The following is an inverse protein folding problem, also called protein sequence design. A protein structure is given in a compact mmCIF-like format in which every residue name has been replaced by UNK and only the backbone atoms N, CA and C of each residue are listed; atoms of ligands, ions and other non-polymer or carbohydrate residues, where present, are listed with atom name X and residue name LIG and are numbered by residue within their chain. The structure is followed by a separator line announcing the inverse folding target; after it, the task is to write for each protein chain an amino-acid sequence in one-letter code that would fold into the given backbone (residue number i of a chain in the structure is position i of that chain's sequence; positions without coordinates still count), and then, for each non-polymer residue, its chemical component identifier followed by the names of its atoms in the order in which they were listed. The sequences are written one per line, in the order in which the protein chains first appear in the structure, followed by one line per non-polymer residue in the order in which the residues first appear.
data_IF_127152508847
#
_entry.id   IF_127152508847
#
_cell.length_a   1.000
_cell.length_b   1.000
_cell.length_c   1.000
_cell.angle_alpha   90.00
_cell.angle_beta   90.00
_cell.angle_gamma   90.00
#
_symmetry.space_group_name_H-M   'P 1'
#
loop_
_entity.id
_entity.type
_entity.pdbx_description
1 polymer ?
#
# COMPACT_ATOMS: atom_id res chain seq x y z
N UNK A 1 -12.37 -9.61 63.99
CA UNK A 1 -12.61 -10.58 62.61
C UNK A 1 -14.28 -10.76 62.25
N UNK A 2 -14.69 -9.94 61.40
CA UNK A 2 -16.03 -9.94 60.43
C UNK A 2 -16.10 -10.50 59.72
N UNK A 3 -16.89 -11.79 59.41
CA UNK A 3 -17.19 -12.69 58.54
C UNK A 3 -17.17 -12.33 57.24
N UNK A 4 -17.31 -13.33 55.94
CA UNK A 4 -17.35 -13.58 54.84
C UNK A 4 -18.60 -13.67 54.63
N UNK A 5 -19.80 -13.00 53.87
CA UNK A 5 -20.70 -13.70 53.12
C UNK A 5 -20.84 -13.20 51.89
N UNK A 6 -21.50 -14.07 51.03
CA UNK A 6 -21.10 -14.39 49.70
C UNK A 6 -21.78 -13.40 48.41
N UNK A 7 -21.02 -13.62 47.72
CA UNK A 7 -21.21 -13.28 45.76
C UNK A 7 -22.33 -13.84 45.44
N UNK A 8 -23.19 -12.95 45.14
CA UNK A 8 -24.21 -13.80 44.12
C UNK A 8 -24.95 -12.38 43.44
N UNK A 9 -24.34 -11.81 42.25
CA UNK A 9 -24.91 -12.36 40.50
C UNK A 9 -26.17 -12.06 40.43
N UNK A 10 -26.90 -11.42 39.84
CA UNK A 10 -27.61 -10.60 39.08
C UNK A 10 -26.98 -9.58 38.18
N UNK A 11 -26.38 -10.21 37.02
CA UNK A 11 -25.61 -9.36 35.52
C UNK A 11 -26.96 -9.13 34.37
N UNK A 12 -27.77 -8.50 34.69
CA UNK A 12 -28.87 -8.38 33.85
C UNK A 12 -28.18 -8.16 32.29
N UNK A 13 -28.28 -8.75 31.43
CA UNK A 13 -27.89 -8.74 29.94
C UNK A 13 -29.08 -7.97 29.49
N UNK A 14 -28.86 -6.28 30.03
CA UNK A 14 -29.57 -5.49 28.85
C UNK A 14 -28.29 -5.40 27.15
N UNK A 15 -28.49 -6.46 26.30
CA UNK A 15 -27.54 -5.77 25.50
C UNK A 15 -28.30 -4.17 24.89
N UNK A 16 -28.02 -3.14 25.31
CA UNK A 16 -28.39 -2.05 24.59
C UNK A 16 -27.27 -1.58 23.28
N UNK A 17 -28.08 -2.21 22.54
CA UNK A 17 -27.45 -1.97 20.75
C UNK A 17 -27.22 -0.33 20.88
N UNK A 18 -26.34 0.21 21.26
CA UNK A 18 -25.95 1.19 21.00
C UNK A 18 -25.40 1.73 19.58
N UNK A 19 -26.66 2.98 19.44
CA UNK A 19 -26.11 3.36 17.62
C UNK A 19 -25.09 3.50 17.26
N UNK A 20 -24.77 2.74 16.16
CA UNK A 20 -23.79 3.13 14.84
C UNK A 20 -22.98 4.40 14.84
N UNK A 21 -21.83 3.57 16.31
CA UNK A 21 -20.93 4.67 16.46
C UNK A 21 -19.99 4.17 14.88
N UNK A 22 -19.46 5.61 14.69
CA UNK A 22 -18.56 5.50 13.05
C UNK A 22 -17.38 4.52 13.25
N UNK A 23 -17.12 4.09 12.64
CA UNK A 23 -15.94 2.84 12.16
C UNK A 23 -14.19 3.59 12.95
N UNK A 24 -14.01 3.16 13.58
CA UNK A 24 -12.75 3.63 14.64
C UNK A 24 -11.90 4.11 13.77
N UNK A 25 -11.40 5.41 13.73
CA UNK A 25 -10.66 6.06 13.10
C UNK A 25 -8.91 6.04 13.34
N UNK A 26 -8.67 5.34 12.45
CA UNK A 26 -7.12 4.37 12.75
C UNK A 26 -6.07 5.39 12.94
N UNK A 27 -6.42 6.74 12.10
CA UNK A 27 -5.00 6.97 11.73
C UNK A 27 -5.12 8.84 12.24
N UNK A 28 -6.06 9.70 12.46
CA UNK A 28 -6.21 10.72 13.15
C UNK A 28 -7.04 10.75 14.41
N UNK A 29 -6.88 11.53 15.44
CA UNK A 29 -8.07 11.69 16.76
C UNK A 29 -8.51 12.61 16.32
N UNK A 30 -10.14 12.03 16.10
CA UNK A 30 -11.69 12.34 15.67
C UNK A 30 -11.05 14.33 15.96
N UNK A 31 -11.16 15.23 16.91
CA UNK A 31 -10.81 16.37 16.59
C UNK A 31 -9.65 17.27 15.95
N UNK A 32 -8.92 16.79 15.45
CA UNK A 32 -7.81 17.02 14.23
C UNK A 32 -8.05 17.33 13.01
N UNK A 33 -8.37 18.56 13.22
CA UNK A 33 -8.67 19.05 11.63
C UNK A 33 -7.60 19.70 11.01
N UNK A 34 -7.32 18.74 9.82
CA UNK A 34 -6.72 19.01 9.18
C UNK A 34 -6.29 20.16 8.39
N UNK A 35 -5.03 20.99 8.27
CA UNK A 35 -4.77 22.09 7.45
C UNK A 35 -5.14 21.70 6.25
N UNK A 36 -5.27 23.01 5.09
CA UNK A 36 -5.57 22.94 4.08
C UNK A 36 -4.08 22.29 2.92
N UNK A 37 -3.10 22.94 3.31
CA UNK A 37 -2.10 22.20 3.10
C UNK A 37 -1.60 20.22 3.03
N UNK A 38 -2.04 19.96 4.06
CA UNK A 38 -2.03 18.73 4.88
C UNK A 38 -2.90 18.06 4.25
N UNK A 39 -4.20 18.47 3.92
CA UNK A 39 -4.92 18.00 2.84
C UNK A 39 -4.66 17.72 1.37
N UNK A 40 -4.11 18.66 0.83
CA UNK A 40 -3.27 18.37 -0.33
C UNK A 40 -1.96 17.60 -0.25
N UNK A 41 -1.74 17.18 0.69
CA UNK A 41 -0.24 16.05 1.00
C UNK A 41 -1.49 14.23 1.36
N UNK A 42 -2.07 14.62 1.50
CA UNK A 42 -3.28 12.91 1.91
C UNK A 42 -3.63 12.75 0.30
N UNK A 43 -4.60 14.11 -1.04
CA UNK A 43 -4.51 13.88 -1.84
C UNK A 43 -3.62 13.62 -2.73
N UNK A 44 -2.71 14.03 -2.70
CA UNK A 44 -1.73 14.07 -3.38
C UNK A 44 -0.77 12.43 -3.54
N UNK A 45 -1.10 12.34 -2.32
CA UNK A 45 -0.51 10.70 -1.66
C UNK A 45 -1.30 9.62 -2.75
N UNK A 46 -2.88 9.86 -2.47
CA UNK A 46 -3.73 8.65 -3.11
C UNK A 46 -3.60 8.72 -4.07
N UNK A 47 -3.20 9.98 -5.02
CA UNK A 47 -2.96 9.88 -6.63
C UNK A 47 -1.64 9.70 -6.84
N UNK A 48 -1.00 10.05 -6.31
CA UNK A 48 0.63 9.29 -6.71
C UNK A 48 0.60 8.06 -6.80
N UNK A 49 0.09 7.21 -6.02
CA UNK A 49 0.05 5.66 -6.02
C UNK A 49 -0.59 5.16 -6.84
N UNK A 50 -2.26 6.21 -7.30
CA UNK A 50 -3.25 5.52 -7.71
C UNK A 50 -2.81 5.63 -9.73
N UNK A 51 -1.54 6.76 -9.86
CA UNK A 51 -0.82 6.66 -10.99
C UNK A 51 -0.11 6.09 -11.35
N UNK A 52 0.99 5.79 -10.46
CA UNK A 52 1.95 4.89 -10.33
C UNK A 52 1.58 3.77 -10.41
N UNK A 53 0.52 3.34 -10.26
CA UNK A 53 -0.36 1.48 -10.27
C UNK A 53 -1.02 1.51 -12.11
N UNK A 54 -2.00 2.85 -12.16
CA UNK A 54 -1.52 2.35 -13.53
C UNK A 54 -0.86 2.45 -14.48
N UNK A 55 0.39 3.16 -14.25
CA UNK A 55 1.48 3.11 -14.94
C UNK A 55 2.29 1.90 -15.00
N UNK A 56 2.31 1.25 -13.76
CA UNK A 56 2.84 -0.28 -13.98
C UNK A 56 1.83 -1.37 -14.63
N UNK A 57 0.41 -1.13 -14.01
CA UNK A 57 -0.71 -1.87 -15.42
C UNK A 57 -0.11 -1.62 -16.79
N UNK A 58 -0.24 -0.31 -17.88
CA UNK A 58 -0.13 -0.03 -18.61
C UNK A 58 1.15 -0.59 -19.56
N UNK A 59 2.64 -0.26 -18.22
CA UNK A 59 3.74 -0.44 -18.80
C UNK A 59 3.93 -2.03 -19.11
N UNK A 60 3.21 -2.75 -18.05
CA UNK A 60 3.33 -4.75 -18.00
C UNK A 60 2.34 -4.86 -19.63
N UNK A 61 1.81 -4.44 -19.81
CA UNK A 61 0.67 -4.58 -21.01
C UNK A 61 1.76 -4.68 -22.10
N UNK A 62 2.27 -3.23 -22.21
CA UNK A 62 3.32 -2.76 -23.44
C UNK A 62 4.87 -3.95 -23.36
N UNK A 63 4.74 -4.84 -22.54
CA UNK A 63 5.68 -5.61 -22.27
C UNK A 63 5.30 -7.43 -23.30
N UNK A 64 3.79 -7.01 -23.20
CA UNK A 64 3.22 -8.51 -24.33
C UNK A 64 3.88 -8.80 -25.39
N UNK A 65 4.54 -9.95 -25.97
CA UNK A 65 5.04 -9.80 -27.13
C UNK A 65 4.23 -9.55 -28.28
N UNK A 66 2.80 -9.00 -28.23
CA UNK A 66 1.67 -9.40 -29.07
C UNK A 66 2.20 -7.58 -29.76
N UNK A 67 2.25 -6.63 -28.50
CA UNK A 67 2.26 -5.31 -28.52
C UNK A 67 3.80 -4.93 -28.82
N UNK A 68 4.88 -5.74 -29.08
CA UNK A 68 6.36 -5.50 -29.17
C UNK A 68 5.97 -4.72 -30.55
N UNK A 69 5.74 -4.80 -32.02
CA UNK A 69 5.44 -4.12 -32.94
C UNK A 69 4.50 -2.86 -33.09
N UNK A 70 3.45 -2.70 -31.82
CA UNK A 70 3.36 -1.54 -31.80
C UNK A 70 4.44 -0.02 -32.19
N UNK A 71 3.83 0.94 -32.22
CA UNK A 71 4.50 2.51 -32.53
C UNK A 71 6.16 2.52 -33.15
N UNK A 72 5.93 1.21 -33.88
CA UNK A 72 7.39 1.27 -35.12
C UNK A 72 8.47 0.35 -34.24
N UNK A 73 7.91 -0.46 -33.06
CA UNK A 73 8.54 -1.32 -31.74
C UNK A 73 9.22 -0.61 -30.94
N UNK A 74 8.35 0.28 -30.43
CA UNK A 74 8.79 0.92 -29.52
C UNK A 74 7.87 1.27 -28.05
N UNK A 75 7.03 -0.03 -28.08
CA UNK A 75 6.17 -0.09 -27.08
C UNK A 75 6.68 -0.73 -26.40
N UNK A 76 8.06 -1.35 -26.00
CA UNK A 76 8.84 -1.79 -24.90
C UNK A 76 9.82 -0.50 -24.49
N UNK A 77 10.07 0.54 -25.04
CA UNK A 77 10.60 1.87 -24.45
C UNK A 77 9.14 2.76 -24.06
N UNK A 78 8.35 2.51 -24.05
CA UNK A 78 7.01 3.62 -23.40
C UNK A 78 6.79 2.59 -22.53
N UNK A 79 6.75 1.13 -22.45
CA UNK A 79 6.34 0.20 -21.15
C UNK A 79 7.42 0.36 -20.21
N UNK A 80 9.00 0.33 -20.52
CA UNK A 80 9.82 0.99 -19.55
C UNK A 80 9.77 1.99 -19.31
N UNK A 81 9.88 3.21 -19.55
CA UNK A 81 9.31 4.65 -18.79
C UNK A 81 8.24 4.63 -17.95
N UNK A 82 7.43 4.04 -18.28
CA UNK A 82 5.68 3.74 -17.49
C UNK A 82 6.63 3.18 -16.65
N UNK A 83 7.28 2.56 -15.84
CA UNK A 83 7.80 1.66 -15.04
C UNK A 83 8.42 2.60 -14.27
N UNK A 84 9.56 3.22 -14.74
CA UNK A 84 10.25 4.73 -14.22
C UNK A 84 9.59 5.26 -13.42
N UNK A 85 8.50 5.82 -14.37
CA UNK A 85 7.60 7.46 -13.62
C UNK A 85 6.45 6.94 -12.64
N UNK A 86 6.13 5.59 -12.91
CA UNK A 86 5.40 4.81 -12.11
C UNK A 86 6.16 4.35 -10.65
N UNK A 87 7.43 4.23 -10.81
CA UNK A 87 8.32 4.00 -9.41
C UNK A 87 8.63 4.88 -8.73
N UNK A 88 8.75 6.38 -9.65
CA UNK A 88 8.52 7.56 -9.19
C UNK A 88 7.22 8.21 -8.31
N UNK A 89 6.53 7.96 -9.09
CA UNK A 89 5.21 8.18 -7.88
C UNK A 89 4.88 7.32 -6.84
N UNK A 90 4.90 6.43 -6.96
CA UNK A 90 5.03 5.11 -5.85
C UNK A 90 6.41 6.06 -4.59
N UNK A 91 7.47 6.37 -5.00
CA UNK A 91 8.22 7.34 -4.08
C UNK A 91 7.57 8.16 -3.75
N UNK A 92 6.83 9.24 -4.56
CA UNK A 92 6.60 10.59 -4.04
C UNK A 92 5.61 9.97 -2.79
N UNK A 93 4.37 8.75 -2.98
CA UNK A 93 3.50 8.42 -2.36
C UNK A 93 4.11 7.83 -0.62
N UNK A 94 5.11 7.07 -1.16
CA UNK A 94 6.02 6.90 0.39
C UNK A 94 6.58 7.50 1.09
N UNK A 95 7.33 8.88 0.14
CA UNK A 95 7.58 10.10 1.47
C UNK A 95 6.58 10.41 2.03
N UNK A 96 6.08 10.96 1.33
CA UNK A 96 4.35 12.04 1.65
C UNK A 96 3.75 10.48 3.17
N UNK A 97 4.12 9.29 2.83
CA UNK A 97 3.37 9.06 4.34
C UNK A 97 4.45 8.85 5.27
N UNK A 98 5.41 8.89 4.82
CA UNK A 98 6.74 9.00 5.69
C UNK A 98 6.59 10.04 6.38
N UNK A 99 6.67 11.27 5.71
CA UNK A 99 6.43 12.79 6.63
C UNK A 99 5.41 12.63 7.24
N UNK A 100 3.44 12.07 7.24
CA UNK A 100 3.22 12.47 7.95
C UNK A 100 3.16 11.40 9.36
N UNK A 101 3.48 10.58 9.11
CA UNK A 101 3.94 9.10 10.16
C UNK A 101 5.16 9.73 10.94
N UNK A 102 6.02 10.87 10.26
CA UNK A 102 6.93 11.52 11.32
C UNK A 102 5.89 12.65 11.99
N UNK A 103 5.24 13.40 11.72
CA UNK A 103 4.04 14.73 11.54
C UNK A 103 3.05 13.66 13.08
N UNK A 104 2.97 12.75 13.04
CA UNK A 104 1.72 12.12 13.61
C UNK A 104 1.97 10.99 14.17
N UNK A 105 3.11 10.81 15.04
CA UNK A 105 3.47 9.60 15.53
C UNK A 105 3.28 9.58 16.60
N UNK A 106 2.18 9.76 17.24
CA UNK A 106 1.40 9.70 18.94
C UNK A 106 0.95 8.24 18.93
N UNK A 107 0.40 7.96 20.36
CA UNK A 107 -0.14 7.02 20.49
C UNK A 107 0.95 6.11 21.76
N UNK A 108 0.66 4.65 21.63
CA UNK A 108 1.30 3.85 22.53
C UNK A 108 2.70 3.40 21.47
N UNK A 109 3.98 3.26 22.68
CA UNK A 109 5.32 2.99 22.14
C UNK A 109 5.00 2.08 20.74
N UNK A 110 4.38 0.98 21.21
CA UNK A 110 3.99 -0.05 19.85
C UNK A 110 3.76 0.38 18.65
N UNK A 111 2.50 0.90 19.24
CA UNK A 111 1.88 1.88 17.54
C UNK A 111 2.80 2.44 16.96
N UNK A 112 3.69 3.30 17.12
CA UNK A 112 4.42 4.37 17.06
C UNK A 112 5.90 3.97 16.23
N UNK A 113 6.17 2.77 17.05
CA UNK A 113 7.08 1.65 16.24
C UNK A 113 6.75 0.79 14.98
N UNK A 114 5.24 0.41 15.11
CA UNK A 114 5.07 -0.03 13.75
C UNK A 114 4.63 0.23 12.18
N UNK A 115 4.08 2.09 12.93
CA UNK A 115 3.94 3.39 11.85
C UNK A 115 5.28 3.61 11.33
N UNK A 116 6.38 3.75 12.30
CA UNK A 116 7.51 4.30 11.46
C UNK A 116 8.06 2.94 10.84
N UNK A 117 8.48 1.72 11.24
CA UNK A 117 8.50 0.56 10.82
C UNK A 117 8.30 0.33 9.57
N UNK A 118 6.95 0.40 9.19
CA UNK A 118 6.01 0.42 7.90
C UNK A 118 6.64 1.71 7.13
N UNK A 119 6.30 2.71 7.40
CA UNK A 119 6.78 3.88 6.66
C UNK A 119 8.37 3.51 6.01
N UNK A 120 9.05 3.13 6.68
CA UNK A 120 11.03 2.81 6.86
C UNK A 120 11.19 1.96 5.63
N UNK A 121 10.13 0.84 5.26
CA UNK A 121 10.10 -0.22 4.63
C UNK A 121 9.34 -0.10 3.31
N UNK A 122 8.43 0.75 3.40
CA UNK A 122 7.78 1.13 2.62
C UNK A 122 9.11 2.56 1.25
N UNK A 123 9.28 3.64 2.30
CA UNK A 123 10.24 4.14 1.11
C UNK A 123 11.31 3.64 1.04
N UNK A 124 12.14 2.51 1.94
CA UNK A 124 12.99 1.63 1.11
C UNK A 124 12.89 0.77 0.02
N UNK A 125 12.28 -0.20 -0.04
CA UNK A 125 11.05 -0.61 -1.28
C UNK A 125 11.02 0.20 -2.14
N UNK A 126 10.43 1.64 -2.01
CA UNK A 126 10.80 2.53 -3.67
C UNK A 126 11.39 3.48 -3.99
N UNK A 127 12.49 3.34 -2.98
CA UNK A 127 14.19 3.91 -3.62
C UNK A 127 14.46 2.70 -4.36
N UNK A 128 14.48 1.64 -3.74
CA UNK A 128 14.99 0.25 -4.84
C UNK A 128 14.36 0.18 -5.76
N UNK A 129 12.90 0.37 -6.12
CA UNK A 129 11.97 0.24 -7.19
C UNK A 129 12.71 1.04 -8.32
N UNK A 130 12.75 2.45 -7.53
CA UNK A 130 13.35 3.27 -9.24
C UNK A 130 14.54 2.82 -9.66
N UNK A 131 15.93 2.11 -9.00
CA UNK A 131 16.82 1.16 -9.38
C UNK A 131 16.65 0.52 -10.32
N UNK A 132 15.77 -0.54 -10.00
CA UNK A 132 14.94 -1.34 -10.41
C UNK A 132 14.52 -0.92 -12.26
N UNK A 133 13.39 0.03 -11.90
CA UNK A 133 13.03 0.61 -13.13
C UNK A 133 13.62 1.46 -14.11
N UNK A 134 14.97 1.62 -13.59
CA UNK A 134 16.13 2.08 -14.68
C UNK A 134 16.83 1.07 -15.23
N UNK A 135 16.50 0.41 -14.55
CA UNK A 135 18.08 -1.48 -15.04
C UNK A 135 16.77 -1.74 -16.13
N UNK A 136 15.45 -1.63 -16.44
CA UNK A 136 14.73 -2.07 -17.43
C UNK A 136 14.62 -0.90 -18.60
N UNK A 137 15.23 0.51 -18.65
CA UNK A 137 15.50 0.80 -19.61
C UNK A 137 15.76 0.05 -20.71
N UNK A 138 15.90 0.72 -22.16
CA UNK A 138 16.50 -0.07 -23.17
C UNK A 138 18.19 -0.11 -23.20
N UNK A 139 18.45 1.30 -22.62
CA UNK A 139 20.18 1.85 -22.38
C UNK A 139 20.39 0.86 -21.61
N UNK A 140 20.08 0.06 -20.35
CA UNK A 140 20.62 -0.42 -19.29
C UNK A 140 20.39 -2.10 -19.31
N UNK A 141 18.83 -2.02 -19.90
CA UNK A 141 18.52 -3.72 -19.78
C UNK A 141 19.72 -4.47 -20.36
N UNK A 142 20.49 -4.25 -21.72
CA UNK A 142 22.25 -5.41 -22.08
C UNK A 142 22.76 -5.22 -21.31
N UNK A 143 23.31 -4.11 -20.49
CA UNK A 143 24.54 -4.39 -19.46
C UNK A 143 24.27 -5.60 -18.49
N UNK A 144 22.93 -5.41 -17.54
CA UNK A 144 22.23 -5.81 -16.29
C UNK A 144 21.21 -6.44 -15.75
N UNK A 145 20.37 -6.70 -16.92
CA UNK A 145 19.07 -7.31 -17.10
C UNK A 145 18.33 -8.26 -15.53
N UNK A 146 19.61 -9.01 -14.82
CA UNK A 146 19.36 -9.52 -13.55
C UNK A 146 18.90 -8.54 -12.61
N UNK A 147 19.88 -7.34 -12.65
CA UNK A 147 19.59 -6.43 -11.31
C UNK A 147 18.37 -5.56 -11.12
N UNK A 148 17.62 -5.66 -12.30
CA UNK A 148 16.28 -4.68 -12.85
C UNK A 148 15.27 -5.75 -12.04
N UNK A 149 15.00 -6.95 -11.58
CA UNK A 149 14.25 -8.34 -11.48
C UNK A 149 14.73 -8.69 -10.47
N UNK A 150 16.15 -8.44 -9.77
CA UNK A 150 16.65 -8.74 -8.02
C UNK A 150 15.80 -7.46 -7.26
N UNK A 151 15.98 -5.89 -7.89
CA UNK A 151 15.69 -4.87 -7.33
C UNK A 151 14.00 -5.08 -6.52
N UNK A 152 13.32 -5.34 -8.10
CA UNK A 152 11.79 -5.61 -8.20
C UNK A 152 11.74 -6.52 -6.93
N UNK A 153 11.74 -7.47 -6.63
CA UNK A 153 11.97 -8.78 -5.72
C UNK A 153 12.69 -8.24 -4.40
N UNK A 154 13.34 -7.84 -4.15
CA UNK A 154 13.47 -7.49 -2.91
C UNK A 154 12.99 -5.79 -2.39
N UNK A 155 12.38 -5.12 -3.14
CA UNK A 155 11.65 -3.85 -2.85
C UNK A 155 10.25 -4.75 -2.48
N UNK A 156 9.58 -5.87 -3.37
CA UNK A 156 8.70 -6.21 -3.13
C UNK A 156 8.36 -6.88 -1.53
N UNK A 157 9.84 -7.60 -2.04
CA UNK A 157 9.85 -8.99 -0.33
C UNK A 157 9.26 -7.26 1.08
N UNK A 158 10.20 -5.94 0.87
CA UNK A 158 9.98 -5.30 1.86
C UNK A 158 8.62 -4.35 1.89
N UNK A 159 7.86 -4.32 1.03
CA UNK A 159 6.48 -4.38 1.12
C UNK A 159 5.29 -5.47 1.77
N UNK A 160 5.66 -6.38 0.99
CA UNK A 160 4.89 -7.54 1.70
C UNK A 160 5.15 -7.36 3.48
N UNK A 161 6.70 -7.29 3.61
CA UNK A 161 6.39 -7.21 5.47
C UNK A 161 5.84 -5.79 5.88
N UNK A 162 6.02 -4.72 5.43
CA UNK A 162 5.25 -3.44 5.54
C UNK A 162 3.84 -4.23 5.84
N UNK A 163 3.37 -4.63 4.68
CA UNK A 163 1.32 -4.74 4.59
C UNK A 163 1.03 -5.63 5.80
N UNK A 164 1.79 -7.15 6.30
CA UNK A 164 1.63 -7.90 7.21
C UNK A 164 1.75 -6.68 8.59
N UNK A 165 2.87 -5.90 8.65
CA UNK A 165 2.78 -4.97 9.52
C UNK A 165 1.78 -3.78 10.55
N UNK A 166 1.26 -3.49 8.91
CA UNK A 166 -0.03 -2.97 8.70
C UNK A 166 -1.47 -3.48 9.35
N UNK A 167 -1.82 -4.83 8.96
CA UNK A 167 -2.36 -6.11 9.47
C UNK A 167 -2.50 -5.94 10.80
N UNK A 168 -1.17 -5.93 11.06
CA UNK A 168 -1.18 -6.20 12.78
C UNK A 168 -1.07 -5.10 13.05
N UNK A 169 -0.85 -4.12 12.77
CA UNK A 169 -1.37 -2.59 13.58
C UNK A 169 -2.34 -2.31 13.34
N UNK A 170 -3.40 -2.89 12.30
CA UNK A 170 -4.98 -2.41 12.36
C UNK A 170 -5.52 -3.73 13.55
N UNK A 171 -5.42 -4.46 13.71
CA UNK A 171 -5.59 -5.49 14.47
C UNK A 171 -5.49 -5.22 16.06
N UNK A 172 -4.33 -4.27 16.22
CA UNK A 172 -3.99 -3.78 17.63
C UNK A 172 -4.51 -2.69 17.84
N UNK A 173 -5.81 -2.27 16.93
CA UNK A 173 -5.38 -0.53 17.19
C UNK A 173 -7.24 -0.44 17.70
N UNK A 174 -6.96 -0.28 18.93
CA UNK A 174 -8.47 0.28 19.98
C UNK A 174 -9.04 1.35 19.67
N UNK A 175 -10.07 1.45 19.89
CA UNK A 175 -10.97 2.67 20.06
C UNK A 175 -10.25 3.97 21.58
N UNK A 176 -10.35 2.89 22.60
CA UNK A 176 -9.85 3.04 23.96
C UNK A 176 -8.03 3.01 23.97
N UNK A 177 -7.65 4.09 23.94
CA UNK A 177 -5.80 4.08 23.85
C UNK A 177 -5.42 3.26 25.42
N UNK A 178 -6.10 3.12 26.25
CA UNK A 178 -5.77 2.31 27.19
C UNK A 178 -5.97 1.02 27.71
N UNK A 179 -6.82 0.41 25.92
CA UNK A 179 -7.15 -0.93 26.04
C UNK A 179 -5.95 -1.26 25.03
N UNK A 180 -5.14 -2.64 25.45
CA UNK A 180 -4.23 -3.53 24.60
C UNK A 180 -4.99 -4.71 24.55
N UNK A 181 -4.65 -5.40 23.54
CA UNK A 181 -4.88 -6.92 22.97
C UNK A 181 -5.23 -6.94 21.15
N UNK A 182 -5.33 -7.84 20.86
CA UNK A 182 -6.05 -8.19 19.31
C UNK A 182 -7.33 -8.17 18.88
N UNK A 183 -7.86 -7.28 18.05
CA UNK A 183 -9.41 -7.31 17.69
C UNK A 183 -9.14 -8.05 16.20
N UNK A 184 -9.59 -8.88 15.82
CA UNK A 184 -9.97 -9.24 14.78
C UNK A 184 -11.06 -8.56 13.94
N UNK A 185 -11.97 -8.06 14.52
CA UNK A 185 -12.92 -7.38 13.80
C UNK A 185 -12.58 -6.30 13.27
N UNK A 186 -11.80 -5.05 13.47
CA UNK A 186 -10.94 -4.25 12.61
C UNK A 186 -10.65 -4.58 11.31
N UNK A 187 -10.32 -6.13 10.91
CA UNK A 187 -9.91 -6.41 9.40
C UNK A 187 -11.09 -5.99 8.89
N UNK A 188 -11.97 -5.46 8.55
CA UNK A 188 -13.44 -5.34 8.03
C UNK A 188 -13.04 -3.42 7.88
N UNK A 189 -11.96 -3.11 7.49
CA UNK A 189 -12.29 -2.08 7.17
C UNK A 189 -11.15 -1.79 5.72
N UNK A 190 -11.64 -0.43 4.93
CA UNK A 190 -10.87 -0.38 4.20
C UNK A 190 -9.17 -0.29 3.83
N UNK A 191 -8.83 -0.01 4.96
CA UNK A 191 -7.35 -0.33 5.73
C UNK A 191 -6.78 -1.46 5.03
N UNK A 192 -7.38 -2.61 5.62
CA UNK A 192 -7.24 -4.04 5.29
C UNK A 192 -7.00 -4.28 4.24
N UNK A 193 -8.23 -3.71 3.13
CA UNK A 193 -8.19 -3.98 1.92
C UNK A 193 -7.26 -2.91 1.31
N UNK A 194 -6.70 -1.93 1.35
CA UNK A 194 -5.09 -1.46 1.18
C UNK A 194 -3.86 -2.33 1.34
N UNK A 195 -4.04 -2.63 2.72
CA UNK A 195 -2.61 -3.71 3.19
C UNK A 195 -3.00 -5.55 2.45
N UNK A 196 -4.14 -5.37 2.15
CA UNK A 196 -3.93 -6.95 1.10
C UNK A 196 -4.12 -6.26 -0.40
N UNK A 197 -4.30 -5.30 -0.34
CA UNK A 197 -4.10 -5.05 -1.94
C UNK A 197 -2.38 -5.07 -1.98
N UNK A 198 -1.80 -4.43 -1.45
CA UNK A 198 -0.69 -3.93 -1.40
C UNK A 198 0.53 -5.65 -1.26
N UNK A 199 0.10 -6.12 -0.67
CA UNK A 199 0.39 -7.49 0.21
C UNK A 199 0.36 -8.43 -1.38
N UNK A 200 -0.76 -8.28 -2.18
CA UNK A 200 -1.10 -9.61 -3.09
C UNK A 200 -0.44 -8.47 -4.32
N UNK A 201 -0.48 -7.54 -4.56
CA UNK A 201 0.38 -6.55 -5.20
C UNK A 201 1.99 -7.25 -5.86
N UNK A 202 2.77 -6.89 -4.59
CA UNK A 202 3.94 -7.10 -4.09
C UNK A 202 4.24 -8.82 -4.51
N UNK A 203 3.25 -9.61 -3.76
CA UNK A 203 3.53 -10.93 -4.11
C UNK A 203 3.72 -11.46 -5.84
N UNK A 204 2.70 -10.78 -6.43
CA UNK A 204 2.62 -11.00 -7.71
C UNK A 204 3.85 -10.59 -8.47
N UNK A 205 4.24 -9.19 -8.08
CA UNK A 205 5.73 -8.96 -8.64
C UNK A 205 6.90 -9.34 -8.35
N UNK A 206 6.38 -10.42 -7.30
CA UNK A 206 7.93 -11.09 -6.97
C UNK A 206 7.77 -12.08 -7.84
N UNK A 207 6.83 -12.90 -8.24
CA UNK A 207 6.64 -14.13 -8.56
C UNK A 207 7.21 -13.83 -10.12
N UNK A 208 6.52 -12.42 -10.76
CA UNK A 208 6.47 -11.48 -12.47
C UNK A 208 7.94 -11.81 -12.44
N UNK A 209 9.03 -11.09 -11.58
CA UNK A 209 10.39 -10.83 -11.60
C UNK A 209 11.05 -12.16 -11.21
N UNK A 210 10.23 -12.70 -10.50
CA UNK A 210 11.46 -14.24 -10.67
C UNK A 210 11.14 -14.95 -12.23
N UNK A 211 10.11 -14.96 -12.55
CA UNK A 211 10.12 -15.65 -14.49
C UNK A 211 10.48 -14.59 -15.11
N UNK A 212 10.67 -13.35 -15.20
CA UNK A 212 10.65 -12.40 -15.87
C UNK A 212 12.69 -12.60 -15.89
N UNK A 213 13.66 -13.39 -14.91
CA UNK A 213 15.17 -13.33 -14.91
C UNK A 213 15.39 -13.87 -16.18
N UNK A 214 16.40 -13.27 -16.89
CA UNK A 214 17.03 -13.98 -17.89
C UNK A 214 17.40 -15.53 -18.01
N UNK A 215 17.84 -15.84 -17.24
CA UNK A 215 17.66 -17.55 -17.25
C UNK A 215 16.21 -17.96 -17.52
N UNK A 216 15.35 -17.44 -17.66
CA UNK A 216 13.85 -18.13 -17.79
C UNK A 216 13.30 -18.06 -18.92
N UNK A 217 13.32 -16.37 -19.37
CA UNK A 217 13.17 -15.57 -20.26
C UNK A 217 13.62 -15.74 -21.91
N UNK A 218 15.29 -16.16 -21.31
CA UNK A 218 16.31 -16.40 -22.53
C UNK A 218 16.14 -17.73 -23.14
N UNK A 219 15.33 -18.96 -22.84
CA UNK A 219 15.09 -20.26 -23.05
C UNK A 219 14.94 -20.44 -24.93
N UNK A 220 15.26 -20.73 -25.31
CA UNK A 220 14.82 -20.90 -26.87
C UNK A 220 13.55 -21.57 -27.18
N UNK A 221 13.26 -22.84 -26.19
CA UNK A 221 11.64 -22.87 -26.60
C UNK A 221 10.43 -23.00 -25.46
N UNK A 222 10.65 -22.35 -24.44
CA UNK A 222 9.86 -21.49 -23.47
C UNK A 222 9.84 -20.47 -23.25
N UNK A 223 11.40 -19.27 -23.59
CA UNK A 223 11.27 -17.98 -23.13
C UNK A 223 9.98 -17.34 -23.16
N UNK A 224 8.87 -16.90 -24.31
CA UNK A 224 7.57 -16.82 -24.31
C UNK A 224 7.04 -16.87 -23.81
N UNK A 225 7.02 -18.40 -23.18
CA UNK A 225 5.97 -18.43 -22.03
C UNK A 225 6.13 -18.24 -20.74
N UNK A 226 7.45 -18.14 -20.36
CA UNK A 226 7.88 -17.53 -19.44
C UNK A 226 7.66 -15.99 -18.77
N UNK A 227 7.98 -15.41 -20.15
CA UNK A 227 8.10 -13.77 -20.19
C UNK A 227 6.28 -13.87 -20.21
N UNK A 228 5.76 -14.42 -21.04
CA UNK A 228 3.72 -14.26 -20.55
C UNK A 228 3.16 -14.56 -19.29
N UNK A 229 3.57 -15.38 -18.71
CA UNK A 229 3.78 -15.65 -17.62
C UNK A 229 4.28 -14.49 -16.50
N UNK A 230 5.26 -14.14 -16.64
CA UNK A 230 5.71 -13.03 -15.99
C UNK A 230 4.67 -11.72 -15.94
N UNK A 231 4.84 -11.38 -16.85
CA UNK A 231 3.60 -10.01 -17.38
C UNK A 231 2.23 -10.19 -16.72
N UNK A 232 1.56 -11.64 -16.96
CA UNK A 232 0.85 -11.66 -16.19
C UNK A 232 0.76 -10.89 -14.90
N UNK A 233 1.70 -11.99 -14.16
CA UNK A 233 1.58 -11.87 -12.76
C UNK A 233 1.95 -10.54 -12.16
N UNK A 234 2.69 -9.08 -13.78
CA UNK A 234 2.78 -7.73 -12.72
C UNK A 234 1.34 -7.32 -13.13
N UNK A 235 0.66 -7.71 -14.66
CA UNK A 235 -0.70 -7.36 -14.43
C UNK A 235 -1.50 -7.45 -13.67
N UNK A 236 -2.16 -8.39 -13.02
CA UNK A 236 -2.37 -9.47 -12.02
C UNK A 236 -2.29 -8.13 -10.52
N UNK A 237 -0.34 -8.38 -10.62
CA UNK A 237 -0.11 -6.95 -9.10
C UNK A 237 -0.31 -5.68 -9.43
N UNK A 238 -0.35 -5.05 -10.48
CA UNK A 238 -0.90 -3.61 -10.53
C UNK A 238 -2.34 -3.66 -10.69
N UNK A 239 -3.24 -4.27 -10.90
CA UNK A 239 -4.76 -4.22 -10.36
C UNK A 239 -4.79 -4.33 -8.61
N UNK A 240 -3.47 -5.32 -8.19
CA UNK A 240 -4.45 -4.94 -6.58
C UNK A 240 -3.85 -3.28 -6.05
N UNK A 241 -2.80 -3.00 -6.79
CA UNK A 241 -2.63 -2.15 -6.36
C UNK A 241 -3.65 -0.64 -6.64
N UNK A 242 -3.98 -0.71 -7.38
CA UNK A 242 -4.95 0.09 -7.91
C UNK A 242 -5.34 -0.56 -6.96
N UNK A 243 -5.97 -1.09 -6.24
CA UNK A 243 -7.64 -1.62 -5.88
C UNK A 243 -7.18 -0.84 -4.40
N UNK A 244 -5.96 -1.10 -4.17
CA UNK A 244 -5.48 -0.77 -3.10
C UNK A 244 -5.13 0.99 -2.59
N UNK A 245 -5.06 1.31 -3.79
CA UNK A 245 -4.97 3.15 -3.91
C UNK A 245 -6.51 3.33 -3.78
N UNK A 246 -7.49 2.96 -4.03
CA UNK A 246 -8.83 3.17 -4.09
C UNK A 246 -9.31 3.10 -3.06
N UNK A 247 -8.99 1.97 -2.01
CA UNK A 247 -9.34 1.50 -0.79
C UNK A 247 -8.30 2.76 0.12
N UNK A 248 -7.57 3.76 -0.19
CA UNK A 248 -7.56 5.04 0.41
C UNK A 248 -8.21 5.91 0.65
N UNK A 249 -9.25 6.45 -0.72
CA UNK A 249 -9.74 7.35 -1.01
C UNK A 249 -10.70 7.79 0.14
N UNK A 250 -12.22 6.73 0.65
CA UNK A 250 -12.53 6.72 1.57
C UNK A 250 -12.30 7.78 2.55
N UNK A 251 -10.58 7.72 3.17
CA UNK A 251 -10.26 8.45 3.97
C UNK A 251 -9.95 9.56 4.13
N UNK A 252 -9.38 9.58 3.13
CA UNK A 252 -9.19 11.15 2.47
C UNK A 252 -10.34 11.86 2.08
N UNK A 253 -11.92 11.04 1.34
CA UNK A 253 -12.83 12.25 1.33
C UNK A 253 -13.43 12.30 2.72
N UNK A 254 -13.25 11.60 3.43
CA UNK A 254 -13.75 11.63 5.32
C UNK A 254 -13.18 12.67 5.78
N UNK A 255 -11.85 12.79 5.50
CA UNK A 255 -11.08 14.35 5.98
C UNK A 255 -11.02 15.26 5.56
N UNK A 256 -11.57 15.35 4.35
CA UNK A 256 -11.83 16.50 3.56
C UNK A 256 -13.38 17.14 4.41
N UNK A 257 -14.31 16.35 4.24
CA UNK A 257 -15.52 16.72 3.94
C UNK A 257 -15.87 17.16 5.85
N UNK A 258 -15.18 16.25 7.02
CA UNK A 258 -15.05 16.60 8.18
C UNK A 258 -14.66 18.37 8.58
N UNK A 259 -14.28 18.87 7.35
CA UNK A 259 -13.65 20.32 7.56
C UNK A 259 -14.82 21.47 6.81
N UNK A 260 -15.24 20.52 5.85
CA UNK A 260 -16.75 21.46 5.80
C UNK A 260 -17.50 21.89 6.58
N UNK A 261 -18.12 20.83 7.11
CA UNK A 261 -19.34 20.76 8.42
C UNK A 261 -18.92 22.26 9.56
N UNK A 262 -17.35 21.77 9.84
CA UNK A 262 -16.94 22.69 10.89
C UNK A 262 -16.87 24.53 10.72
N UNK A 263 -16.98 24.55 9.35
CA UNK A 263 -17.01 25.70 8.35
C UNK A 263 -18.59 26.23 8.33
N UNK A 264 -19.14 25.42 8.33
CA UNK A 264 -20.61 26.05 7.88
C UNK A 264 -21.40 26.12 9.35
N UNK A 265 -21.01 25.87 10.39
CA UNK A 265 -21.78 25.95 11.50
C UNK A 265 -20.76 27.21 12.33
N UNK A 266 -19.35 27.46 12.13
CA UNK A 266 -19.22 28.72 12.55
C UNK A 266 -19.41 29.80 11.53
N UNK A 267 -20.42 30.15 10.92
CA UNK A 267 -21.10 30.97 10.24
C UNK A 267 -22.63 31.45 10.74
#
# INVERSE_FOLDING_TARGET
MPGITPRNSHFSYSIQITPTQSPPEVLLPGNHLLAPWEKGLEISRVLAYFIGSLLFLLGSIFFFPEYSVMWNGNAGLFGSWDFVIGCICFFTGANLDFIQTIRYNHGTPLRQVLRAFTALFNYMATSIFILGGLYFLPSWYPKAPELGCWAFIIGCILFCIAAVSDILFICMTHEDPRVTGFRITNLFCWGTVAALGTFVGALCFIIGSWFYLPKYINHVDKGTYYMNLAITFYVVGSVSFIINSCALAPDVYRAINASRTHKSESK
#
